data_IF_686868658483
#
_entry.id   IF_686868658483
#
_cell.length_a   1.000
_cell.length_b   1.000
_cell.length_c   1.000
_cell.angle_alpha   90.00
_cell.angle_beta   90.00
_cell.angle_gamma   90.00
#
_symmetry.space_group_name_H-M   'P 1'
#
loop_
_entity.id
_entity.type
_entity.pdbx_description
1 polymer ?
#
# COMPACT_ATOMS: atom_id res chain seq x y z
N UNK A 1 -37.06 74.96 42.65
CA UNK A 1 -36.68 76.25 42.47
C UNK A 1 -35.38 76.38 42.59
N UNK A 2 -34.91 76.62 41.37
CA UNK A 2 -33.44 77.82 41.26
C UNK A 2 -32.67 76.47 40.53
N UNK A 3 -31.80 76.47 39.36
CA UNK A 3 -31.25 77.43 38.80
C UNK A 3 -30.19 77.99 38.98
N UNK A 4 -28.70 78.07 38.76
CA UNK A 4 -28.27 77.94 37.45
C UNK A 4 -26.44 77.55 37.49
N UNK A 5 -26.02 76.69 36.86
CA UNK A 5 -25.11 77.58 35.59
C UNK A 5 -23.99 78.10 35.75
N UNK A 6 -22.84 77.03 35.41
CA UNK A 6 -21.24 77.76 34.66
C UNK A 6 -20.71 76.69 34.29
N UNK A 7 -20.60 76.21 32.71
CA UNK A 7 -20.36 76.92 31.76
C UNK A 7 -18.61 76.87 31.66
N UNK A 8 -17.47 75.91 31.23
CA UNK A 8 -16.87 75.57 30.41
C UNK A 8 -16.84 74.40 29.50
N UNK A 9 -17.33 74.00 28.62
CA UNK A 9 -16.53 73.35 27.43
C UNK A 9 -15.59 74.29 26.54
N UNK A 10 -14.41 73.28 25.76
CA UNK A 10 -14.50 71.69 25.31
C UNK A 10 -13.40 71.46 25.30
N UNK A 11 -13.04 70.26 25.60
CA UNK A 11 -11.98 69.79 24.60
C UNK A 11 -12.76 68.34 23.87
N UNK A 12 -12.75 67.99 22.69
CA UNK A 12 -13.69 67.00 21.67
C UNK A 12 -12.59 65.71 21.82
N UNK A 13 -12.79 64.47 21.38
CA UNK A 13 -12.61 63.02 20.46
C UNK A 13 -10.96 62.91 20.65
N UNK A 14 -10.85 61.73 20.83
CA UNK A 14 -11.22 60.82 19.95
C UNK A 14 -11.97 59.14 20.62
N UNK A 15 -12.80 58.86 20.44
CA UNK A 15 -12.58 57.29 20.63
C UNK A 15 -12.23 56.66 19.64
N UNK A 16 -11.71 55.46 20.34
CA UNK A 16 -11.34 53.83 20.03
C UNK A 16 -12.62 53.00 20.17
N UNK A 17 -13.08 52.45 18.96
CA UNK A 17 -14.31 51.66 19.06
C UNK A 17 -13.66 50.16 19.54
N UNK A 18 -13.92 49.57 19.85
CA UNK A 18 -15.81 49.16 20.63
C UNK A 18 -15.44 47.69 20.77
N UNK A 19 -16.00 46.81 22.01
CA UNK A 19 -17.20 46.13 21.97
C UNK A 19 -16.85 44.56 21.45
N UNK A 20 -17.10 43.33 21.95
CA UNK A 20 -18.03 42.74 23.39
C UNK A 20 -17.07 41.79 23.65
N UNK A 21 -17.65 41.25 25.23
CA UNK A 21 -16.67 39.79 25.30
C UNK A 21 -17.16 38.98 25.02
N UNK A 22 -17.02 37.49 25.19
CA UNK A 22 -17.78 36.43 25.39
C UNK A 22 -16.93 35.29 25.76
N UNK A 23 -16.81 35.03 27.19
CA UNK A 23 -16.55 33.57 27.74
C UNK A 23 -17.31 32.42 26.59
N UNK A 24 -16.46 31.50 26.04
CA UNK A 24 -16.73 30.13 25.72
C UNK A 24 -15.68 28.87 26.48
N UNK A 25 -15.44 28.58 27.51
CA UNK A 25 -16.25 27.58 28.11
C UNK A 25 -15.91 26.25 27.10
N UNK A 26 -14.77 25.18 28.22
CA UNK A 26 -14.51 24.03 27.69
C UNK A 26 -15.46 22.88 26.98
N UNK A 27 -14.99 22.60 25.76
CA UNK A 27 -15.67 21.24 25.54
C UNK A 27 -14.28 20.44 24.87
N UNK A 28 -13.33 19.95 25.63
CA UNK A 28 -12.59 18.88 25.66
C UNK A 28 -13.83 17.67 25.40
N UNK A 29 -13.46 17.53 23.82
CA UNK A 29 -13.99 16.32 23.46
C UNK A 29 -13.56 15.30 23.63
N UNK A 30 -13.93 14.81 25.00
CA UNK A 30 -13.59 13.30 25.07
C UNK A 30 -14.53 12.73 23.54
N UNK A 31 -13.47 11.44 22.93
CA UNK A 31 -14.24 10.73 22.30
C UNK A 31 -14.71 9.89 22.75
N UNK A 32 -15.98 9.90 22.93
CA UNK A 32 -17.46 9.00 23.34
C UNK A 32 -17.56 8.46 22.30
N UNK A 33 -16.77 7.12 22.10
CA UNK A 33 -16.42 5.75 21.22
C UNK A 33 -17.63 5.16 21.51
N UNK A 34 -18.77 5.10 21.21
CA UNK A 34 -20.03 4.57 20.93
C UNK A 34 -19.14 2.90 20.82
N UNK A 35 -19.61 2.16 22.03
CA UNK A 35 -19.19 0.68 21.99
C UNK A 35 -19.53 -0.29 20.68
N UNK A 36 -20.53 0.61 19.66
CA UNK A 36 -20.89 0.40 18.09
C UNK A 36 -19.51 0.75 17.18
N UNK A 37 -18.94 1.58 17.96
CA UNK A 37 -17.81 1.68 16.58
C UNK A 37 -16.14 0.91 17.06
N UNK A 38 -16.55 0.35 18.46
CA UNK A 38 -15.23 -0.06 19.20
C UNK A 38 -15.39 -1.65 18.42
N UNK A 39 -16.54 -2.48 18.70
CA UNK A 39 -17.00 -3.27 18.02
C UNK A 39 -17.02 -4.07 16.87
N UNK A 40 -17.10 -2.36 15.92
CA UNK A 40 -17.34 -2.48 14.16
C UNK A 40 -15.50 -2.51 13.95
N UNK A 41 -14.84 -1.72 14.24
CA UNK A 41 -13.10 -1.84 14.62
C UNK A 41 -12.93 -3.13 15.03
N UNK A 42 -13.25 -3.87 16.00
CA UNK A 42 -12.77 -5.31 16.10
C UNK A 42 -13.07 -6.24 15.00
N UNK A 43 -14.68 -5.97 14.83
CA UNK A 43 -15.22 -6.64 13.43
C UNK A 43 -13.84 -6.12 11.77
N UNK A 44 -13.47 -5.18 12.05
CA UNK A 44 -13.09 -4.93 10.50
C UNK A 44 -11.83 -5.33 10.90
N UNK A 45 -10.45 -5.67 12.09
CA UNK A 45 -9.16 -6.01 12.15
C UNK A 45 -9.40 -7.31 11.85
N UNK A 46 -10.42 -8.12 13.05
CA UNK A 46 -10.77 -9.55 12.18
C UNK A 46 -10.67 -10.13 11.18
N UNK A 47 -11.60 -9.19 9.86
CA UNK A 47 -11.80 -9.34 8.45
C UNK A 47 -10.40 -9.35 8.60
N UNK A 48 -9.10 -8.15 8.37
CA UNK A 48 -7.97 -7.99 7.65
C UNK A 48 -7.50 -9.33 7.66
N UNK A 49 -7.60 -9.73 9.43
CA UNK A 49 -6.51 -10.88 10.07
C UNK A 49 -6.76 -12.21 9.22
N UNK A 50 -8.21 -12.41 8.53
CA UNK A 50 -8.70 -13.66 8.23
C UNK A 50 -8.20 -13.68 6.58
N UNK A 51 -8.29 -12.26 6.04
CA UNK A 51 -7.98 -11.96 4.59
C UNK A 51 -6.28 -12.01 4.46
N UNK A 52 -5.28 -11.75 5.23
CA UNK A 52 -4.10 -12.18 5.12
C UNK A 52 -3.58 -13.79 5.38
N UNK A 53 -3.70 -14.23 6.45
CA UNK A 53 -3.93 -15.91 6.05
C UNK A 53 -4.78 -16.49 5.04
N UNK A 54 -6.13 -15.74 4.62
CA UNK A 54 -6.30 -16.14 3.51
C UNK A 54 -4.83 -16.04 1.98
N UNK A 55 -4.61 -14.63 2.44
CA UNK A 55 -3.39 -14.77 1.30
C UNK A 55 -2.15 -15.40 1.21
N UNK A 56 -1.99 -15.53 2.38
CA UNK A 56 -1.14 -16.60 2.98
C UNK A 56 -0.67 -18.02 2.00
N UNK A 57 -2.43 -18.36 2.59
CA UNK A 57 -2.65 -19.70 2.10
C UNK A 57 -2.48 -20.01 0.44
N UNK A 58 -2.55 -18.75 -0.35
CA UNK A 58 -3.00 -18.69 -1.56
C UNK A 58 -1.45 -18.36 -1.57
N UNK A 59 -0.77 -17.54 -1.44
CA UNK A 59 0.94 -17.88 -1.89
C UNK A 59 1.38 -19.05 -1.44
N UNK A 60 1.01 -19.49 -0.51
CA UNK A 60 1.76 -21.18 -0.07
C UNK A 60 1.53 -22.20 -1.23
N UNK A 61 0.49 -22.10 -1.92
CA UNK A 61 -0.37 -22.31 -3.30
C UNK A 61 0.27 -22.32 -4.79
N UNK A 62 0.71 -21.31 -4.80
CA UNK A 62 1.55 -20.93 -5.57
C UNK A 62 2.87 -21.04 -5.52
N UNK A 63 3.46 -21.09 -4.05
CA UNK A 63 4.89 -22.03 -4.20
C UNK A 63 5.11 -23.06 -4.30
N UNK A 64 4.11 -23.66 -3.92
CA UNK A 64 3.58 -25.94 -4.53
C UNK A 64 3.81 -25.75 -5.55
N UNK A 65 3.10 -24.87 -6.75
CA UNK A 65 2.80 -25.34 -7.98
C UNK A 65 3.74 -25.06 -8.79
N UNK A 66 4.02 -23.66 -8.54
CA UNK A 66 5.44 -23.35 -9.22
C UNK A 66 6.40 -24.13 -8.74
N UNK A 67 6.96 -24.34 -8.11
CA UNK A 67 8.40 -24.53 -6.97
C UNK A 67 9.59 -23.84 -7.03
N UNK A 68 8.36 -22.05 -6.54
CA UNK A 68 8.88 -21.19 -6.27
C UNK A 68 9.15 -20.85 -4.79
N UNK A 69 9.67 -20.11 -4.50
CA UNK A 69 9.76 -20.01 -2.99
C UNK A 69 9.31 -18.12 -2.80
N UNK A 70 8.48 -17.54 -2.06
CA UNK A 70 7.87 -16.15 -2.02
C UNK A 70 8.94 -15.14 -2.59
N UNK A 71 10.02 -15.12 -1.92
CA UNK A 71 11.55 -14.64 -2.00
C UNK A 71 12.03 -14.57 -3.54
N UNK A 72 11.92 -15.60 -3.95
CA UNK A 72 12.11 -16.32 -5.74
C UNK A 72 11.13 -15.19 -6.72
N UNK A 73 9.97 -15.60 -6.23
CA UNK A 73 8.80 -15.11 -6.69
C UNK A 73 8.73 -13.33 -7.57
N UNK A 74 8.87 -12.78 -5.56
CA UNK A 74 9.10 -11.38 -5.31
C UNK A 74 10.41 -10.84 -6.19
N UNK A 75 11.50 -11.56 -6.29
CA UNK A 75 12.59 -10.85 -7.43
C UNK A 75 12.11 -11.40 -8.89
N UNK A 76 11.67 -12.37 -9.08
CA UNK A 76 11.34 -12.64 -10.45
C UNK A 76 9.76 -11.29 -10.79
N UNK A 77 9.09 -11.03 -10.03
CA UNK A 77 8.04 -10.06 -10.45
C UNK A 77 8.94 -8.71 -10.33
N UNK A 78 9.92 -8.48 -9.31
CA UNK A 78 10.50 -7.25 -9.44
C UNK A 78 11.67 -7.15 -11.09
N UNK A 79 11.95 -8.25 -11.40
CA UNK A 79 12.47 -8.25 -12.50
C UNK A 79 11.41 -7.81 -13.93
N UNK A 80 10.40 -8.63 -14.07
CA UNK A 80 9.83 -8.33 -14.74
C UNK A 80 9.10 -7.06 -14.81
N UNK A 81 8.58 -6.49 -13.86
CA UNK A 81 8.58 -4.88 -13.82
C UNK A 81 9.80 -3.95 -14.28
N UNK A 82 10.73 -4.60 -14.32
CA UNK A 82 11.88 -3.55 -14.89
C UNK A 82 11.86 -3.31 -16.20
N UNK A 83 10.64 -4.07 -17.28
CA UNK A 83 10.67 -4.42 -18.23
C UNK A 83 11.37 -4.04 -19.93
N UNK A 84 12.36 -2.73 -19.53
CA UNK A 84 12.49 -2.36 -20.43
C UNK A 84 14.07 -1.99 -21.06
N UNK A 85 14.79 -1.80 -19.95
CA UNK A 85 16.31 -1.16 -20.80
C UNK A 85 17.71 -2.36 -20.04
N UNK A 86 17.63 -2.40 -19.00
CA UNK A 86 18.68 -2.99 -18.70
C UNK A 86 18.38 -3.59 -17.46
N UNK A 87 18.93 -4.99 -17.53
CA UNK A 87 19.94 -5.85 -16.67
C UNK A 87 19.96 -5.03 -15.31
N UNK A 88 19.44 -5.28 -14.06
CA UNK A 88 19.18 -4.92 -12.61
C UNK A 88 20.01 -5.63 -12.14
N UNK A 89 20.49 -4.06 -11.21
CA UNK A 89 21.66 -4.25 -10.18
C UNK A 89 21.07 -5.03 -9.35
N UNK A 90 21.80 -5.86 -8.29
CA UNK A 90 21.24 -6.66 -7.28
C UNK A 90 20.75 -5.58 -5.72
N UNK A 91 21.27 -4.66 -5.59
CA UNK A 91 21.37 -3.40 -4.66
C UNK A 91 19.56 -2.88 -5.19
N UNK A 92 19.30 -2.31 -6.28
CA UNK A 92 18.70 -1.67 -6.67
C UNK A 92 16.66 -2.63 -6.45
N UNK A 93 17.74 -4.13 -6.74
CA UNK A 93 16.08 -5.31 -6.72
C UNK A 93 15.77 -5.06 -5.15
N UNK A 94 16.98 -5.52 -3.99
CA UNK A 94 16.49 -5.48 -2.98
C UNK A 94 15.93 -4.39 -2.04
N UNK A 95 16.17 -3.11 -3.14
CA UNK A 95 15.14 -2.25 -2.43
C UNK A 95 13.91 -2.37 -2.61
N UNK A 96 13.82 -3.29 -4.38
CA UNK A 96 12.52 -3.30 -4.29
C UNK A 96 11.40 -4.34 -3.73
N UNK A 97 12.50 -5.46 -3.30
CA UNK A 97 11.82 -6.49 -2.80
C UNK A 97 11.90 -6.66 -1.46
N UNK A 98 12.54 -5.76 -0.21
CA UNK A 98 12.93 -5.66 0.93
C UNK A 98 13.72 -6.39 1.61
N UNK A 99 14.58 -7.04 0.64
CA UNK A 99 15.80 -7.94 0.79
C UNK A 99 17.45 -7.10 0.68
N UNK A 100 17.99 -7.94 1.51
CA UNK A 100 19.31 -7.55 1.22
C UNK A 100 20.12 -7.70 0.04
N UNK A 101 21.53 -7.02 -0.25
CA UNK A 101 22.29 -7.11 -1.54
C UNK A 101 22.51 -8.25 -1.65
N UNK A 102 23.08 -9.44 -0.27
CA UNK A 102 23.48 -10.59 -0.65
C UNK A 102 22.58 -11.50 -0.71
N UNK A 103 21.25 -11.68 0.14
CA UNK A 103 20.09 -12.34 -0.23
C UNK A 103 19.99 -11.97 -1.74
N UNK A 104 19.40 -10.96 -2.32
CA UNK A 104 19.22 -10.89 -3.59
C UNK A 104 20.34 -11.72 -4.48
N UNK A 105 21.35 -11.34 -4.59
CA UNK A 105 22.23 -12.52 -5.18
C UNK A 105 21.91 -13.75 -4.71
N UNK A 106 22.39 -14.45 -3.58
CA UNK A 106 21.94 -16.07 -3.15
C UNK A 106 20.86 -16.19 -3.93
N UNK A 107 19.66 -15.25 -3.83
CA UNK A 107 18.60 -16.17 -4.44
C UNK A 107 18.79 -16.06 -6.08
N UNK A 108 19.27 -14.92 -6.37
CA UNK A 108 19.54 -14.92 -8.32
C UNK A 108 20.56 -16.18 -8.95
N UNK A 109 21.46 -17.04 -7.68
CA UNK A 109 22.57 -17.99 -7.85
C UNK A 109 21.12 -19.13 -8.24
N UNK A 110 20.73 -19.24 -6.87
CA UNK A 110 19.80 -20.46 -6.89
C UNK A 110 18.57 -20.35 -8.32
N UNK A 111 18.18 -19.21 -8.63
CA UNK A 111 17.07 -19.07 -9.63
C UNK A 111 18.24 -19.31 -10.96
N UNK A 112 19.40 -19.11 -10.67
CA UNK A 112 20.08 -18.97 -12.44
C UNK A 112 20.36 -20.38 -12.40
N UNK A 113 20.93 -21.10 -11.72
CA UNK A 113 20.86 -22.75 -11.61
C UNK A 113 19.90 -23.77 -11.94
N UNK A 114 18.51 -22.79 -11.83
CA UNK A 114 17.49 -23.52 -12.69
C UNK A 114 17.19 -23.01 -13.91
N UNK A 115 18.00 -21.88 -14.47
CA UNK A 115 17.74 -21.48 -15.63
C UNK A 115 16.67 -20.22 -15.66
N UNK A 116 16.28 -19.64 -14.81
CA UNK A 116 15.17 -19.08 -14.37
C UNK A 116 15.75 -17.09 -14.54
N UNK A 117 16.99 -17.10 -14.32
CA UNK A 117 17.56 -15.43 -14.66
C UNK A 117 19.04 -15.98 -15.26
N UNK A 118 19.16 -15.02 -15.21
CA UNK A 118 21.22 -14.63 -15.63
C UNK A 118 21.96 -13.86 -14.93
N UNK A 119 22.91 -13.78 -14.81
CA UNK A 119 23.84 -12.85 -13.67
C UNK A 119 24.94 -12.55 -14.64
N UNK A 120 25.16 -11.20 -14.69
CA UNK A 120 26.54 -10.66 -15.06
C UNK A 120 27.07 -10.43 -14.08
N UNK A 121 28.09 -10.50 -14.63
CA UNK A 121 29.37 -9.86 -13.32
C UNK A 121 30.55 -9.69 -13.32
N UNK A 122 31.17 -8.40 -13.01
CA UNK A 122 31.69 -7.61 -12.93
C UNK A 122 33.17 -8.12 -13.51
N UNK A 123 34.46 -7.55 -13.72
CA UNK A 123 35.83 -7.85 -13.77
C UNK A 123 36.41 -8.52 -12.43
N UNK A 124 35.47 -8.08 -11.37
CA UNK A 124 35.85 -8.45 -9.80
C UNK A 124 35.61 -9.85 -9.55
N UNK A 125 34.10 -10.46 -10.76
CA UNK A 125 33.72 -11.65 -9.88
C UNK A 125 32.00 -11.45 -9.36
N UNK A 126 31.90 -10.76 -9.44
CA UNK A 126 30.37 -9.89 -8.29
C UNK A 126 29.41 -9.75 -9.47
N UNK A 127 28.32 -9.80 -8.95
CA UNK A 127 26.89 -10.00 -9.94
C UNK A 127 26.45 -8.32 -10.00
N UNK A 128 26.93 -7.88 -11.19
CA UNK A 128 26.70 -6.43 -11.49
C UNK A 128 25.46 -6.34 -11.88
N UNK A 129 24.68 -6.71 -12.76
CA UNK A 129 23.31 -7.47 -13.09
C UNK A 129 22.47 -8.74 -12.83
N UNK A 130 21.36 -8.57 -12.56
CA UNK A 130 20.54 -9.97 -13.11
C UNK A 130 19.53 -9.06 -14.28
N UNK A 131 19.08 -10.59 -14.58
CA UNK A 131 17.91 -10.63 -15.71
C UNK A 131 16.62 -12.21 -16.11
N UNK A 132 16.12 -11.62 -16.31
CA UNK A 132 14.70 -12.79 -16.45
C UNK A 132 14.99 -13.60 -17.72
N UNK A 133 15.13 -14.92 -17.77
CA UNK A 133 15.55 -15.59 -19.27
C UNK A 133 13.93 -15.52 -19.22
N UNK A 134 13.84 -16.09 -20.70
CA UNK A 134 12.63 -16.32 -21.25
C UNK A 134 11.35 -17.76 -20.15
N UNK A 135 12.93 -18.56 -20.13
CA UNK A 135 12.20 -19.76 -19.32
C UNK A 135 11.76 -19.14 -18.00
N UNK A 136 12.31 -18.00 -16.86
CA UNK A 136 11.97 -17.48 -15.88
C UNK A 136 10.40 -16.92 -16.18
N UNK A 137 10.38 -15.70 -17.10
CA UNK A 137 9.37 -15.05 -17.76
C UNK A 137 8.01 -16.43 -17.57
N UNK A 138 8.08 -17.04 -18.06
CA UNK A 138 7.31 -18.62 -18.40
C UNK A 138 6.39 -18.97 -16.88
N UNK A 139 7.86 -19.36 -16.49
CA UNK A 139 7.58 -19.79 -14.81
C UNK A 139 6.37 -18.78 -13.97
N UNK A 140 7.07 -17.75 -13.78
CA UNK A 140 6.04 -16.55 -13.51
C UNK A 140 4.55 -16.04 -13.76
N UNK A 141 4.52 -16.21 -15.39
CA UNK A 141 3.35 -16.46 -15.78
C UNK A 141 2.61 -17.78 -15.55
N UNK A 142 3.23 -18.82 -15.01
CA UNK A 142 2.43 -20.34 -14.29
C UNK A 142 2.07 -19.73 -13.94
N UNK A 143 2.76 -19.00 -12.15
CA UNK A 143 1.98 -18.76 -11.09
C UNK A 143 1.55 -17.87 -10.81
N UNK A 144 1.42 -16.64 -11.92
CA UNK A 144 0.40 -15.75 -11.88
C UNK A 144 -0.93 -16.67 -12.54
N UNK A 145 -0.94 -17.59 -12.93
CA UNK A 145 -2.19 -18.37 -13.56
C UNK A 145 -2.83 -18.81 -12.51
N UNK A 146 -2.40 -19.46 -11.39
CA UNK A 146 -2.45 -20.39 -10.46
C UNK A 146 -3.03 -19.32 -9.32
N UNK A 147 -2.65 -18.49 -9.23
CA UNK A 147 -3.35 -17.23 -8.65
C UNK A 147 -4.62 -16.57 -8.97
N UNK A 148 -4.61 -16.66 -10.06
CA UNK A 148 -5.40 -15.60 -10.94
C UNK A 148 -6.67 -16.94 -11.08
N UNK A 149 -6.48 -18.48 -11.08
CA UNK A 149 -7.48 -19.39 -11.13
C UNK A 149 -8.34 -19.52 -10.02
N UNK A 150 -7.36 -19.17 -8.73
CA UNK A 150 -7.85 -19.46 -7.13
C UNK A 150 -8.81 -18.57 -7.19
N UNK A 151 -8.30 -16.83 -7.43
CA UNK A 151 -9.14 -15.55 -7.04
C UNK A 151 -10.44 -15.58 -7.75
N UNK A 152 -10.28 -16.52 -9.31
CA UNK A 152 -11.64 -16.18 -10.00
C UNK A 152 -12.52 -17.37 -9.97
N UNK A 153 -12.34 -18.60 -9.23
CA UNK A 153 -13.16 -19.41 -8.55
C UNK A 153 -13.91 -18.62 -6.83
N UNK A 154 -13.29 -17.83 -6.30
CA UNK A 154 -14.38 -16.77 -5.41
C UNK A 154 -14.81 -15.78 -6.43
N UNK A 155 -14.12 -15.18 -7.49
CA UNK A 155 -14.78 -13.84 -7.72
C UNK A 155 -16.67 -14.77 -8.25
N UNK A 156 -16.73 -15.92 -9.11
CA UNK A 156 -17.95 -16.51 -9.52
C UNK A 156 -18.82 -17.05 -8.38
N UNK A 157 -18.16 -17.69 -7.40
CA UNK A 157 -19.09 -17.79 -6.11
C UNK A 157 -19.78 -16.58 -5.58
N UNK A 158 -18.99 -15.47 -5.66
CA UNK A 158 -19.43 -14.39 -4.86
C UNK A 158 -20.65 -13.48 -6.05
N UNK A 159 -19.93 -13.69 -7.49
CA UNK A 159 -20.95 -13.04 -8.11
C UNK A 159 -20.05 -11.67 -8.56
N UNK A 160 -20.60 -11.13 -10.25
CA UNK A 160 -20.06 -9.90 -10.33
C UNK A 160 -20.65 -8.62 -9.43
N UNK A 161 -21.78 -8.30 -9.12
CA UNK A 161 -22.15 -7.24 -7.96
C UNK A 161 -21.67 -7.36 -6.94
N UNK A 162 -21.34 -8.94 -6.07
CA UNK A 162 -20.54 -8.92 -4.83
C UNK A 162 -19.42 -8.63 -4.66
N UNK A 163 -18.98 -8.85 -5.94
CA UNK A 163 -17.27 -8.43 -6.13
C UNK A 163 -17.10 -7.50 -6.31
N UNK A 164 -18.19 -6.29 -6.95
CA UNK A 164 -18.02 -4.99 -7.12
C UNK A 164 -17.67 -4.07 -5.87
N UNK A 165 -18.87 -4.65 -5.16
CA UNK A 165 -19.03 -3.79 -3.64
C UNK A 165 -18.07 -4.39 -2.64
N UNK A 166 -17.25 -5.49 -2.47
CA UNK A 166 -16.51 -5.68 -1.80
C UNK A 166 -15.51 -4.84 -2.43
N UNK A 167 -14.70 -4.98 -3.48
CA UNK A 167 -13.98 -4.39 -4.30
C UNK A 167 -13.66 -2.59 -4.08
N UNK A 168 -14.86 -1.81 -3.88
CA UNK A 168 -15.75 -0.81 -3.30
C UNK A 168 -15.13 -0.30 -2.05
N UNK A 169 -16.16 -1.28 -0.93
CA UNK A 169 -15.37 -1.15 0.16
C UNK A 169 -14.00 -1.23 0.75
N UNK A 170 -13.26 -2.37 0.19
CA UNK A 170 -11.80 -2.38 0.22
C UNK A 170 -11.21 -1.55 -0.07
N UNK A 171 -11.46 -0.60 -0.86
CA UNK A 171 -10.59 0.55 -1.57
C UNK A 171 -10.90 1.67 -0.76
N UNK A 172 -11.86 1.69 0.07
CA UNK A 172 -12.72 2.67 1.24
C UNK A 172 -11.59 2.66 2.01
N UNK A 173 -11.42 1.39 2.51
CA UNK A 173 -10.55 1.46 3.82
C UNK A 173 -9.18 1.52 3.31
N UNK A 174 -8.59 0.28 2.67
CA UNK A 174 -6.90 1.02 2.21
C UNK A 174 -6.65 2.17 1.81
N UNK A 175 -7.40 3.46 1.45
CA UNK A 175 -7.87 4.44 1.29
C UNK A 175 -8.06 5.31 2.43
N UNK A 176 -8.70 4.82 3.73
CA UNK A 176 -8.53 5.52 5.14
C UNK A 176 -7.29 5.10 5.76
N UNK A 177 -6.79 3.79 5.36
CA UNK A 177 -5.63 3.36 6.07
C UNK A 177 -4.14 3.90 5.86
N UNK A 178 -3.98 4.51 4.13
CA UNK A 178 -2.67 4.50 3.60
C UNK A 178 -2.07 5.72 4.45
N UNK A 179 -2.53 6.71 4.75
CA UNK A 179 -2.03 7.80 5.02
C UNK A 179 -1.24 7.45 7.03
N UNK A 180 -1.70 6.55 7.24
CA UNK A 180 -1.32 6.06 8.99
C UNK A 180 -0.22 4.80 8.90
N UNK A 181 -0.15 4.34 7.48
CA UNK A 181 1.11 3.65 7.05
C UNK A 181 2.38 4.71 6.88
N UNK A 182 4.02 4.00 7.20
CA UNK A 182 4.97 4.48 7.00
C UNK A 182 5.22 3.64 5.87
N UNK A 183 5.13 5.02 4.34
CA UNK A 183 4.96 4.67 3.75
C UNK A 183 5.40 3.36 2.89
N UNK A 184 4.48 2.55 3.23
CA UNK A 184 4.42 1.40 2.45
C UNK A 184 4.06 1.13 1.47
N UNK A 185 5.12 1.37 0.25
CA UNK A 185 4.48 1.08 -0.57
C UNK A 185 3.77 0.15 -1.31
N UNK A 186 2.41 0.51 -1.42
CA UNK A 186 1.75 -0.27 -1.52
C UNK A 186 1.57 -0.41 -3.62
N UNK A 187 2.18 -2.03 -3.94
CA UNK A 187 2.62 -1.96 -5.65
C UNK A 187 0.86 -1.18 -5.74
N UNK A 188 0.81 -0.14 -6.93
CA UNK A 188 -0.06 0.50 -7.43
C UNK A 188 -0.93 -0.39 -7.76
N UNK A 189 -2.60 -0.82 -8.01
CA UNK A 189 -2.84 -1.46 -8.77
C UNK A 189 -3.31 -1.13 -10.26
N UNK A 190 -1.73 -1.85 -10.96
CA UNK A 190 -1.61 -1.73 -12.16
C UNK A 190 -2.93 -2.30 -13.06
N UNK A 191 -3.34 -1.04 -13.88
CA UNK A 191 -4.26 -1.54 -15.06
C UNK A 191 -3.52 -2.07 -15.87
N UNK A 192 -3.74 -3.42 -15.50
CA UNK A 192 -2.88 -4.11 -16.98
C UNK A 192 -4.80 -4.19 -17.68
N UNK A 193 -4.38 -3.69 -18.84
CA UNK A 193 -5.55 -3.80 -19.76
C UNK A 193 -5.31 -4.89 -20.16
N UNK A 194 -6.26 -5.72 -20.41
CA UNK A 194 -6.86 -6.83 -21.00
C UNK A 194 -6.51 -6.65 -22.13
N UNK A 195 -5.34 -7.36 -23.16
CA UNK A 195 -5.71 -7.57 -24.43
C UNK A 195 -6.87 -7.63 -25.06
N UNK A 196 -7.48 -6.62 -25.94
CA UNK A 196 -8.51 -6.87 -26.58
C UNK A 196 -8.65 -8.40 -27.21
N UNK A 197 -10.05 -8.74 -27.57
CA UNK A 197 -10.00 -9.53 -27.66
C UNK A 197 -10.94 -9.44 -29.70
#
# INVERSE_FOLDING_TARGET
MDSDTVATSPDTLHLSPGTVALVRSDARHEPTSSAGDFATTLAILDRVDQLKELGDTLLHLVEQESGLRRSELALLDALDAARHEHDDHPRRLGRAVGMTTDAVVATAESLAARGLVGIVHDDAGRAAAIHLTDAGRAVLTQAEAVQIRATDAAVREVGPEGSRRALAVLDQIIGAMSPLAPAAQLPAPETRMLPGG
#
